data_IF_382055538013
#
_entry.id   IF_382055538013
#
_cell.length_a   1.000
_cell.length_b   1.000
_cell.length_c   1.000
_cell.angle_alpha   90.00
_cell.angle_beta   90.00
_cell.angle_gamma   90.00
#
_symmetry.space_group_name_H-M   'P 1'
#
loop_
_entity.id
_entity.type
_entity.pdbx_description
1 polymer ?
#
# COMPACT_ATOMS: atom_id res chain seq x y z
N UNK A 1 2.50 -18.35 1.37
CA UNK A 1 3.27 -17.26 1.56
C UNK A 1 4.60 -16.99 1.40
N UNK A 2 5.59 -16.42 1.21
CA UNK A 2 7.24 -16.14 1.65
C UNK A 2 7.61 -16.71 3.08
N UNK A 3 8.68 -17.51 2.89
CA UNK A 3 9.23 -17.85 4.45
C UNK A 3 10.29 -16.55 4.80
N UNK A 4 10.46 -16.13 6.01
CA UNK A 4 11.37 -15.78 6.45
C UNK A 4 11.51 -16.30 7.79
N UNK A 5 13.21 -16.38 7.85
CA UNK A 5 14.15 -17.00 8.81
C UNK A 5 14.61 -15.82 9.39
N UNK A 6 13.69 -15.23 10.93
CA UNK A 6 14.09 -13.95 11.78
C UNK A 6 15.94 -14.30 11.82
N UNK A 7 16.29 -15.28 12.35
CA UNK A 7 18.36 -15.33 11.97
C UNK A 7 18.67 -14.98 10.87
N UNK A 8 17.96 -16.01 10.08
CA UNK A 8 18.96 -16.40 8.60
C UNK A 8 18.83 -15.26 8.06
N UNK A 9 17.23 -14.82 7.21
CA UNK A 9 16.89 -14.12 6.32
C UNK A 9 17.27 -12.51 6.80
N UNK A 10 16.38 -12.19 8.10
CA UNK A 10 16.46 -10.77 8.51
C UNK A 10 17.87 -10.36 9.25
N UNK A 11 18.39 -11.12 9.95
CA UNK A 11 19.51 -10.54 10.93
C UNK A 11 20.53 -10.87 9.92
N UNK A 12 20.86 -11.74 9.36
CA UNK A 12 22.19 -12.10 8.94
C UNK A 12 21.77 -12.07 7.17
N UNK A 13 21.12 -12.31 6.65
CA UNK A 13 20.89 -11.75 4.73
C UNK A 13 20.88 -10.21 4.42
N UNK A 14 21.29 -10.55 3.48
CA UNK A 14 21.77 -8.77 3.11
C UNK A 14 20.57 -7.89 3.09
N UNK A 15 20.41 -7.16 3.87
CA UNK A 15 19.23 -6.31 4.32
C UNK A 15 18.59 -5.84 3.28
N UNK A 16 17.26 -6.12 2.80
CA UNK A 16 16.73 -5.46 1.65
C UNK A 16 15.54 -4.14 1.67
N UNK A 17 15.66 -3.38 1.03
CA UNK A 17 15.11 -2.25 1.70
C UNK A 17 13.73 -2.41 1.68
N UNK A 18 12.82 -3.61 1.84
CA UNK A 18 11.57 -3.76 1.84
C UNK A 18 11.03 -4.57 3.40
N UNK A 19 12.41 -5.30 3.66
CA UNK A 19 11.97 -5.87 5.50
C UNK A 19 13.27 -5.40 5.95
N UNK A 20 12.69 -5.18 7.25
CA UNK A 20 13.89 -4.87 8.48
C UNK A 20 13.46 -5.32 9.94
N UNK A 21 14.52 -5.85 10.18
CA UNK A 21 14.14 -6.52 11.73
C UNK A 21 14.54 -5.36 12.70
N UNK A 22 14.25 -6.31 13.66
CA UNK A 22 14.66 -5.38 15.23
C UNK A 22 14.06 -6.46 16.44
N UNK A 23 15.35 -5.77 17.43
CA UNK A 23 15.31 -6.92 18.68
C UNK A 23 15.79 -5.55 20.12
N UNK A 24 14.75 -5.33 20.51
CA UNK A 24 14.39 -4.50 21.94
C UNK A 24 14.30 -4.91 23.27
N UNK A 25 14.83 -4.49 24.17
CA UNK A 25 14.30 -4.71 26.05
C UNK A 25 12.95 -4.25 25.65
N UNK A 26 11.90 -5.33 26.59
CA UNK A 26 10.73 -5.24 26.60
C UNK A 26 10.56 -4.20 28.10
N UNK A 27 9.20 -4.03 28.64
CA UNK A 27 9.35 -3.73 30.28
C UNK A 27 9.87 -4.05 31.01
N UNK A 28 10.21 -5.13 31.47
CA UNK A 28 11.04 -6.21 32.07
C UNK A 28 12.21 -6.82 31.48
N UNK A 29 13.71 -6.24 31.71
CA UNK A 29 14.94 -6.22 30.80
C UNK A 29 15.23 -7.77 30.54
N UNK A 30 14.54 -8.85 31.20
CA UNK A 30 14.84 -10.24 30.35
C UNK A 30 14.25 -10.46 29.61
N UNK A 31 12.88 -9.88 29.20
CA UNK A 31 11.49 -10.38 28.26
C UNK A 31 12.32 -9.22 26.72
N UNK A 32 12.95 -10.03 25.55
CA UNK A 32 12.89 -9.80 24.55
C UNK A 32 11.65 -9.04 23.73
N UNK A 33 11.57 -8.00 23.09
CA UNK A 33 10.59 -7.96 22.00
C UNK A 33 11.21 -7.78 20.50
N UNK A 34 11.06 -8.52 19.53
CA UNK A 34 11.01 -8.81 18.02
C UNK A 34 10.74 -8.23 17.73
N UNK A 35 10.47 -7.40 16.69
CA UNK A 35 10.10 -6.24 15.51
C UNK A 35 10.52 -6.41 14.44
N UNK A 36 9.46 -6.75 13.16
CA UNK A 36 9.46 -6.87 11.38
C UNK A 36 8.87 -5.45 11.10
N UNK A 37 9.28 -4.99 10.12
CA UNK A 37 8.82 -3.55 9.21
C UNK A 37 8.71 -4.42 7.41
N UNK A 38 7.36 -4.57 7.16
CA UNK A 38 7.66 -4.53 6.08
C UNK A 38 7.07 -2.98 5.29
N UNK A 39 7.88 -2.81 4.20
CA UNK A 39 8.00 -1.42 3.55
C UNK A 39 7.53 -1.42 2.46
N UNK A 40 7.41 -2.21 1.34
CA UNK A 40 7.19 -2.32 -0.10
C UNK A 40 5.48 -3.11 -0.07
N UNK A 41 4.74 -3.30 0.92
CA UNK A 41 3.41 -4.13 0.71
C UNK A 41 2.77 -3.12 -0.52
N UNK A 42 1.95 -3.34 -1.26
CA UNK A 42 0.93 -2.94 -2.01
C UNK A 42 -0.35 -2.32 -1.34
N UNK A 43 -0.63 -1.26 -1.67
CA UNK A 43 -1.70 -0.59 -0.77
C UNK A 43 -3.09 -1.22 -1.39
N UNK A 44 -4.05 -1.15 -0.63
CA UNK A 44 -5.19 -1.38 -0.37
C UNK A 44 -5.05 -3.03 -1.01
N UNK A 45 -4.24 -3.50 -0.25
CA UNK A 45 -4.15 -5.22 -0.16
C UNK A 45 -4.27 -5.91 1.01
N UNK A 46 -5.20 -7.20 1.53
CA UNK A 46 -5.53 -7.73 2.24
C UNK A 46 -4.30 -8.65 2.60
N UNK A 47 -3.44 -8.59 3.54
CA UNK A 47 -2.09 -9.21 4.38
C UNK A 47 -2.54 -10.11 5.11
N UNK A 48 -1.87 -11.73 4.96
CA UNK A 48 -1.71 -12.53 6.32
C UNK A 48 -0.69 -12.42 7.03
N UNK A 49 -0.32 -12.38 7.93
CA UNK A 49 0.83 -12.94 8.16
C UNK A 49 1.04 -14.28 9.38
N UNK A 50 1.83 -14.96 9.52
CA UNK A 50 1.95 -15.98 10.65
C UNK A 50 3.28 -16.25 11.25
N UNK A 51 3.52 -16.38 12.23
CA UNK A 51 4.28 -16.47 13.30
C UNK A 51 4.30 -17.33 14.05
N UNK A 52 5.35 -18.60 14.45
CA UNK A 52 5.84 -19.40 14.90
C UNK A 52 7.50 -19.56 15.58
N UNK A 53 7.55 -19.57 16.52
CA UNK A 53 8.51 -20.17 17.63
C UNK A 53 9.06 -21.43 17.20
N UNK A 54 11.07 -21.46 16.98
CA UNK A 54 11.25 -22.56 16.92
C UNK A 54 12.66 -22.89 17.84
N UNK A 55 12.41 -24.07 19.00
CA UNK A 55 13.43 -24.11 20.14
C UNK A 55 14.43 -24.97 19.70
N UNK A 56 15.54 -25.07 20.41
CA UNK A 56 16.96 -25.47 19.90
C UNK A 56 16.91 -26.53 19.82
N UNK A 57 15.79 -27.91 19.72
CA UNK A 57 15.87 -28.50 19.25
C UNK A 57 14.53 -29.05 18.54
N UNK A 58 14.40 -28.14 17.37
CA UNK A 58 13.68 -27.70 16.27
C UNK A 58 12.17 -27.78 16.49
N UNK A 59 11.45 -27.89 17.59
CA UNK A 59 10.20 -27.88 18.12
C UNK A 59 9.29 -26.73 18.12
N UNK A 60 7.98 -26.63 17.27
CA UNK A 60 7.53 -25.64 16.91
C UNK A 60 6.48 -24.66 17.89
N UNK A 61 5.87 -23.86 18.39
CA UNK A 61 5.15 -23.33 19.07
C UNK A 61 4.01 -23.63 18.18
N UNK A 62 2.71 -22.87 18.99
CA UNK A 62 1.37 -22.94 18.07
C UNK A 62 2.12 -22.16 17.04
N UNK A 63 1.05 -21.46 16.21
CA UNK A 63 0.90 -20.52 14.71
C UNK A 63 0.04 -19.62 15.89
N UNK A 64 0.46 -18.51 15.67
CA UNK A 64 -0.07 -16.91 15.66
C UNK A 64 0.30 -15.96 14.10
N UNK A 65 -1.39 -15.67 14.01
CA UNK A 65 -1.74 -15.17 12.98
C UNK A 65 -2.24 -13.43 13.48
N UNK A 66 -1.95 -12.65 12.08
CA UNK A 66 -2.40 -11.22 11.93
C UNK A 66 -3.21 -11.40 10.40
N UNK A 67 -4.39 -10.78 10.29
CA UNK A 67 -4.46 -10.09 8.85
C UNK A 67 -4.84 -9.02 9.09
N UNK A 68 -4.73 -8.00 8.12
CA UNK A 68 -4.81 -6.34 7.81
C UNK A 68 -4.79 -6.24 6.43
N UNK A 69 -5.78 -4.86 6.60
CA UNK A 69 -5.75 -4.39 5.07
C UNK A 69 -4.51 -3.41 5.27
N UNK A 70 -3.60 -2.72 3.86
CA UNK A 70 -3.14 -1.62 4.08
C UNK A 70 -3.98 -0.78 3.74
N UNK A 71 -2.96 0.87 4.06
CA UNK A 71 -4.15 2.16 3.68
C UNK A 71 -4.01 1.80 2.24
N UNK A 72 -5.56 2.93 1.33
CA UNK A 72 -5.84 3.05 0.68
C UNK A 72 -4.50 3.79 -0.13
N UNK A 73 -4.24 3.91 -1.65
CA UNK A 73 -3.12 4.60 -2.09
C UNK A 73 -3.32 5.79 -2.20
N UNK A 74 -2.08 6.74 -1.82
CA UNK A 74 -2.29 8.43 -1.80
C UNK A 74 -2.99 8.59 -3.29
N UNK A 75 -3.80 9.39 -3.40
CA UNK A 75 -4.56 10.58 -4.35
C UNK A 75 -3.67 11.87 -4.04
N UNK A 76 -3.87 12.46 -5.51
CA UNK A 76 -3.69 13.99 -5.73
C UNK A 76 -5.19 13.99 -5.96
N UNK A 77 -6.05 14.98 -5.62
CA UNK A 77 -7.34 15.27 -5.36
C UNK A 77 -7.06 16.11 -6.35
N UNK A 78 -6.03 17.25 -6.21
CA UNK A 78 -6.34 19.07 -7.25
C UNK A 78 -5.77 18.02 -8.66
N UNK A 79 -5.10 17.10 -8.97
CA UNK A 79 -4.81 16.19 -10.13
C UNK A 79 -5.86 15.69 -10.74
N UNK A 80 -6.89 14.95 -9.68
CA UNK A 80 -7.88 14.11 -10.51
C UNK A 80 -9.08 15.12 -11.15
N UNK A 81 -9.17 16.23 -10.12
CA UNK A 81 -10.64 17.51 -10.59
C UNK A 81 -10.00 17.66 -12.13
N UNK A 82 -9.01 18.25 -12.06
CA UNK A 82 -8.02 18.38 -13.53
C UNK A 82 -8.02 17.69 -14.53
N UNK A 83 -8.29 16.33 -14.23
CA UNK A 83 -8.14 15.23 -14.99
C UNK A 83 -9.80 15.12 -15.66
N UNK A 84 -10.52 14.95 -14.37
CA UNK A 84 -11.73 15.26 -14.61
C UNK A 84 -12.34 16.26 -15.72
N UNK A 85 -11.93 17.51 -15.44
CA UNK A 85 -12.67 18.97 -16.05
C UNK A 85 -12.25 18.62 -17.55
N UNK A 86 -10.38 18.43 -17.63
CA UNK A 86 -9.71 18.00 -18.93
C UNK A 86 -10.74 16.64 -19.72
N UNK A 87 -11.14 15.57 -19.00
CA UNK A 87 -11.93 14.64 -20.07
C UNK A 87 -13.53 15.33 -20.39
N UNK A 88 -13.76 16.14 -19.60
CA UNK A 88 -15.33 16.50 -19.89
C UNK A 88 -15.26 17.18 -21.11
N UNK A 89 -14.43 18.16 -21.67
CA UNK A 89 -13.51 18.83 -22.61
C UNK A 89 -13.58 18.32 -23.55
N UNK A 90 -12.50 17.14 -23.84
CA UNK A 90 -12.26 15.99 -24.53
C UNK A 90 -13.93 15.74 -25.02
N UNK A 91 -14.37 15.07 -24.03
CA UNK A 91 -16.10 14.84 -24.72
C UNK A 91 -17.23 16.06 -25.20
N UNK A 92 -16.85 17.15 -24.51
CA UNK A 92 -17.79 18.25 -25.66
C UNK A 92 -17.52 18.43 -26.75
N UNK A 93 -15.98 18.47 -27.02
CA UNK A 93 -15.41 18.72 -28.54
C UNK A 93 -15.78 18.41 -29.62
N UNK A 94 -17.20 17.66 -29.88
CA UNK A 94 -17.41 16.73 -30.82
C UNK A 94 -16.22 15.91 -31.36
N UNK A 95 -15.76 14.92 -30.48
CA UNK A 95 -14.39 14.02 -30.21
C UNK A 95 -14.19 13.70 -31.34
N UNK A 96 -12.68 14.26 -31.64
CA UNK A 96 -12.04 13.58 -33.28
C UNK A 96 -11.28 12.49 -32.91
N UNK A 97 -10.84 11.36 -33.55
CA UNK A 97 -10.02 10.39 -33.34
C UNK A 97 -8.67 10.28 -32.14
N UNK A 98 -8.07 11.43 -32.23
CA UNK A 98 -7.27 12.14 -31.42
C UNK A 98 -7.34 12.13 -30.11
N UNK A 99 -8.77 13.17 -29.71
CA UNK A 99 -9.10 13.33 -28.39
C UNK A 99 -9.80 12.15 -27.85
N UNK A 100 -10.50 11.47 -28.54
CA UNK A 100 -10.93 9.91 -27.86
C UNK A 100 -9.40 9.15 -27.68
N UNK A 101 -8.63 8.81 -28.52
CA UNK A 101 -7.33 8.30 -28.12
C UNK A 101 -7.01 8.76 -26.39
N UNK A 102 -6.52 10.22 -26.59
CA UNK A 102 -5.81 10.95 -25.83
C UNK A 102 -7.02 10.77 -24.18
N UNK A 103 -8.28 11.25 -24.72
CA UNK A 103 -9.06 10.95 -23.03
C UNK A 103 -8.87 9.40 -22.73
N UNK A 104 -8.53 8.73 -23.61
CA UNK A 104 -7.79 7.06 -23.53
C UNK A 104 -7.11 6.68 -22.45
N UNK A 105 -6.09 6.96 -22.66
CA UNK A 105 -4.98 7.51 -22.23
C UNK A 105 -4.64 8.07 -21.28
N UNK A 106 -4.95 8.92 -20.97
CA UNK A 106 -5.35 9.74 -19.38
C UNK A 106 -5.91 8.94 -18.50
N UNK A 107 -6.81 8.35 -18.59
CA UNK A 107 -7.74 7.59 -17.88
C UNK A 107 -7.02 6.18 -17.36
N UNK A 108 -6.06 5.96 -18.45
CA UNK A 108 -5.90 4.32 -18.11
C UNK A 108 -3.99 4.46 -18.12
N UNK A 109 -3.56 5.64 -17.74
CA UNK A 109 -2.13 6.18 -17.28
C UNK A 109 -2.13 5.82 -15.70
N UNK A 110 -3.31 6.75 -15.39
CA UNK A 110 -3.68 6.85 -13.78
C UNK A 110 -4.11 5.77 -13.04
N UNK A 111 -3.21 6.25 -11.38
CA UNK A 111 -3.94 4.44 -11.18
C UNK A 111 -5.22 4.22 -10.45
N UNK A 112 -5.60 2.92 -10.58
CA UNK A 112 -7.19 3.08 -10.13
C UNK A 112 -8.00 3.82 -9.21
N UNK A 113 -7.44 3.95 -8.00
CA UNK A 113 -7.46 4.71 -7.28
C UNK A 113 -8.02 6.24 -7.81
N UNK A 114 -7.18 6.83 -8.55
CA UNK A 114 -7.16 8.40 -9.12
C UNK A 114 -8.01 8.29 -10.33
N UNK A 115 -8.38 6.99 -11.06
CA UNK A 115 -9.29 7.01 -12.07
C UNK A 115 -10.85 6.75 -11.24
N UNK A 116 -10.64 6.20 -9.98
CA UNK A 116 -12.60 6.22 -9.33
C UNK A 116 -12.25 7.56 -8.23
N UNK A 117 -11.41 8.67 -8.46
CA UNK A 117 -11.30 10.29 -7.82
C UNK A 117 -11.90 10.79 -8.87
N UNK A 118 -11.43 10.51 -10.25
CA UNK A 118 -11.83 11.29 -11.16
C UNK A 118 -12.84 11.22 -11.81
N UNK A 119 -13.15 9.89 -11.69
CA UNK A 119 -14.97 9.49 -11.81
C UNK A 119 -15.99 10.47 -11.00
N UNK A 120 -15.61 10.33 -10.03
CA UNK A 120 -16.04 11.31 -8.33
C UNK A 120 -16.06 12.44 -8.37
N UNK A 121 -15.31 13.11 -9.19
CA UNK A 121 -15.11 14.31 -9.47
C UNK A 121 -16.13 14.78 -10.72
N UNK A 122 -15.76 14.08 -11.87
CA UNK A 122 -16.53 14.05 -12.58
C UNK A 122 -17.99 14.28 -12.68
N UNK A 123 -18.64 13.16 -12.12
CA UNK A 123 -19.92 12.76 -11.70
C UNK A 123 -20.55 14.27 -10.91
N UNK A 124 -19.48 14.64 -9.80
CA UNK A 124 -20.12 15.94 -9.10
C UNK A 124 -20.59 16.88 -9.97
N UNK A 125 -19.79 17.13 -10.65
CA UNK A 125 -19.37 18.46 -11.79
C UNK A 125 -20.62 18.12 -12.75
N UNK A 126 -20.58 17.36 -13.66
CA UNK A 126 -21.14 17.14 -14.92
C UNK A 126 -22.25 15.91 -15.34
N UNK A 127 -22.76 14.97 -13.69
CA UNK A 127 -23.52 14.37 -14.44
C UNK A 127 -24.79 14.78 -15.14
N UNK A 128 -25.22 16.25 -14.42
CA UNK A 128 -26.68 16.37 -15.18
C UNK A 128 -26.80 16.91 -16.83
N UNK A 129 -25.19 16.06 -17.96
CA UNK A 129 -25.31 15.97 -18.68
C UNK A 129 -24.66 14.18 -19.28
N UNK A 130 -24.59 13.92 -18.51
CA UNK A 130 -24.74 12.13 -18.51
C UNK A 130 -23.40 11.60 -17.56
N UNK A 131 -23.44 10.57 -17.09
CA UNK A 131 -22.81 10.37 -15.75
C UNK A 131 -21.72 9.68 -16.51
N UNK A 132 -20.03 9.35 -15.77
CA UNK A 132 -19.15 9.59 -16.51
C UNK A 132 -18.96 8.13 -16.77
N UNK A 133 -19.62 6.97 -16.88
CA UNK A 133 -19.56 5.81 -17.36
C UNK A 133 -19.98 5.63 -18.78
N UNK A 134 -21.53 6.15 -18.67
CA UNK A 134 -22.35 6.70 -20.20
C UNK A 134 -21.57 7.27 -20.81
N UNK A 135 -21.55 8.42 -20.13
CA UNK A 135 -20.64 9.41 -21.53
C UNK A 135 -19.25 8.85 -21.87
N UNK A 136 -18.49 8.00 -21.19
CA UNK A 136 -17.33 7.63 -21.47
C UNK A 136 -17.77 6.36 -22.61
N UNK A 137 -18.80 5.62 -22.72
CA UNK A 137 -19.38 4.70 -23.64
C UNK A 137 -19.91 5.19 -24.75
N UNK A 138 -20.40 6.53 -24.93
CA UNK A 138 -20.83 7.08 -25.86
C UNK A 138 -19.67 7.61 -27.02
N UNK A 139 -18.67 8.72 -26.00
CA UNK A 139 -17.69 9.18 -26.67
C UNK A 139 -16.14 8.15 -26.98
N UNK A 140 -16.22 7.16 -26.37
CA UNK A 140 -15.17 6.04 -26.39
C UNK A 140 -15.10 4.61 -27.28
N UNK A 141 -16.79 4.09 -27.12
CA UNK A 141 -17.19 2.88 -27.39
C UNK A 141 -17.17 1.92 -26.01
N UNK A 142 -17.54 1.02 -26.50
CA UNK A 142 -17.84 0.10 -25.72
C UNK A 142 -17.06 -0.68 -24.61
N UNK A 143 -16.03 -1.36 -25.70
CA UNK A 143 -14.66 -1.63 -25.52
C UNK A 143 -14.05 -0.97 -24.53
N UNK A 144 -13.44 0.63 -24.70
CA UNK A 144 -12.67 1.00 -24.36
C UNK A 144 -13.30 1.67 -22.64
N UNK A 145 -14.54 1.69 -23.00
CA UNK A 145 -15.35 2.35 -21.29
C UNK A 145 -15.23 0.92 -20.34
N UNK A 146 -15.85 -0.28 -20.99
CA UNK A 146 -15.64 -1.52 -20.59
C UNK A 146 -14.34 -1.78 -20.14
N UNK A 147 -13.13 -1.31 -20.38
CA UNK A 147 -11.70 -1.30 -19.59
C UNK A 147 -11.70 -0.51 -18.92
N UNK A 148 -12.07 0.78 -18.78
CA UNK A 148 -11.62 1.80 -17.55
C UNK A 148 -13.00 0.97 -16.36
N UNK A 149 -14.45 0.54 -16.93
CA UNK A 149 -15.19 0.26 -15.53
C UNK A 149 -13.87 -0.84 -14.65
N UNK A 150 -13.67 -1.57 -15.32
CA UNK A 150 -12.75 -2.81 -15.11
C UNK A 150 -11.49 -2.17 -14.12
N UNK A 151 -11.35 -1.26 -14.29
CA UNK A 151 -10.22 -1.00 -13.51
C UNK A 151 -10.80 -0.25 -12.16
N UNK A 152 -11.72 0.64 -11.83
CA UNK A 152 -12.29 1.00 -10.99
C UNK A 152 -13.39 -0.17 -10.00
N UNK A 153 -13.28 -1.44 -11.02
CA UNK A 153 -13.49 -2.14 -10.22
C UNK A 153 -12.50 -3.43 -9.26
N UNK A 154 -11.25 -2.87 -9.20
CA UNK A 154 -9.78 -2.96 -8.51
C UNK A 154 -9.38 -2.31 -6.72
N UNK A 155 -10.69 -0.98 -7.27
CA UNK A 155 -10.54 -0.28 -5.88
C UNK A 155 -11.97 -0.79 -4.81
N UNK A 156 -11.64 -1.58 -3.70
CA UNK A 156 -11.45 -2.20 -2.84
C UNK A 156 -13.02 -1.08 -2.17
N UNK A 157 -14.08 -2.31 -1.89
CA UNK A 157 -15.09 -1.43 -0.72
C UNK A 157 -15.06 -0.33 0.02
N UNK A 158 -13.67 -0.73 1.02
CA UNK A 158 -12.94 0.19 1.92
C UNK A 158 -12.61 1.08 1.01
N UNK A 159 -11.70 1.59 0.26
CA UNK A 159 -11.09 2.41 -0.88
C UNK A 159 -12.38 3.17 -0.86
N UNK A 160 -13.23 2.87 -1.82
CA UNK A 160 -14.24 2.77 -2.60
C UNK A 160 -15.07 4.05 -1.98
N UNK A 161 -15.27 4.32 -0.58
CA UNK A 161 -15.80 4.44 0.38
C UNK A 161 -14.82 5.96 0.93
N UNK A 162 -14.16 5.59 0.75
CA UNK A 162 -13.08 6.78 1.48
C UNK A 162 -12.62 7.94 0.07
N UNK A 163 -12.73 7.28 -1.01
CA UNK A 163 -12.32 8.01 -2.09
C UNK A 163 -13.41 8.57 -2.47
N UNK A 164 -14.68 8.80 -2.05
CA UNK A 164 -15.92 10.08 -1.85
C UNK A 164 -15.76 10.89 -1.14
N UNK A 165 -14.85 10.87 0.02
CA UNK A 165 -15.01 12.34 0.99
C UNK A 165 -15.08 13.50 -0.07
N UNK A 166 -15.28 14.33 0.74
CA UNK A 166 -15.80 15.76 -0.37
C UNK A 166 -13.91 16.69 -0.23
N UNK A 167 -12.92 15.95 -0.04
CA UNK A 167 -11.52 16.19 -0.10
C UNK A 167 -10.47 14.95 0.58
N UNK A 168 -9.77 15.24 -0.47
CA UNK A 168 -8.55 14.23 0.20
C UNK A 168 -7.34 14.76 -0.06
N UNK A 169 -6.89 15.60 1.57
CA UNK A 169 -5.18 15.63 1.59
C UNK A 169 -3.93 14.86 1.59
N UNK A 170 -3.24 15.06 1.60
CA UNK A 170 -1.84 14.30 1.53
C UNK A 170 -0.69 14.72 3.17
N UNK A 171 -0.50 13.89 3.36
CA UNK A 171 0.07 13.77 5.21
C UNK A 171 1.29 13.09 5.21
N UNK A 172 2.98 13.83 5.46
CA UNK A 172 3.67 12.94 5.59
C UNK A 172 4.15 12.19 7.38
N UNK A 173 3.71 11.65 7.68
CA UNK A 173 4.46 11.37 8.99
C UNK A 173 6.09 10.84 9.05
N UNK A 174 6.75 11.27 10.06
CA UNK A 174 7.73 10.00 9.67
C UNK A 174 8.21 9.57 10.65
N UNK A 175 8.27 8.39 11.09
CA UNK A 175 8.36 7.31 12.51
C UNK A 175 9.48 6.68 12.11
N UNK A 176 9.99 6.49 13.48
CA UNK A 176 11.30 5.79 13.92
C UNK A 176 11.00 4.22 13.78
N UNK A 177 12.35 3.39 13.60
CA UNK A 177 11.95 2.27 13.47
C UNK A 177 13.32 1.69 13.91
N UNK A 178 13.72 0.48 14.26
CA UNK A 178 14.96 -0.23 14.74
C UNK A 178 15.33 -1.14 13.86
N UNK A 179 16.79 -1.05 13.73
CA UNK A 179 17.26 -1.86 12.85
C UNK A 179 18.09 -2.36 13.26
N UNK A 180 18.40 -4.05 13.37
CA UNK A 180 19.09 -4.98 13.69
C UNK A 180 19.55 -5.79 12.73
N UNK A 181 21.27 -6.26 12.69
CA UNK A 181 21.98 -7.12 12.26
C UNK A 181 22.66 -7.95 12.99
N UNK A 182 23.08 -8.85 12.47
CA UNK A 182 23.86 -10.03 13.24
C UNK A 182 25.30 -9.51 12.97
N UNK A 183 26.46 -9.47 14.33
CA UNK A 183 27.74 -9.47 14.15
C UNK A 183 28.07 -10.26 13.58
N UNK A 184 27.81 -11.76 14.23
CA UNK A 184 28.39 -12.81 13.81
C UNK A 184 27.46 -14.25 13.49
N UNK A 185 28.05 -14.57 12.74
CA UNK A 185 26.97 -15.54 12.14
C UNK A 185 27.74 -16.71 13.04
N UNK A 186 26.74 -16.87 13.62
CA UNK A 186 26.61 -18.16 14.76
C UNK A 186 26.90 -20.08 14.34
N UNK A 187 27.76 -20.83 14.77
CA UNK A 187 27.66 -22.23 13.94
C UNK A 187 26.61 -22.82 14.56
N UNK A 188 25.96 -23.79 13.37
CA UNK A 188 24.94 -24.22 13.43
C UNK A 188 25.13 -25.78 13.69
N UNK A 189 25.29 -26.31 14.95
CA UNK A 189 25.21 -27.87 15.23
C UNK A 189 24.26 -28.85 14.39
N UNK A 190 24.44 -30.04 13.80
CA UNK A 190 23.55 -30.98 12.55
C UNK A 190 22.59 -31.19 13.79
N UNK A 191 22.82 -31.36 14.98
CA UNK A 191 21.68 -31.67 15.55
C UNK A 191 20.82 -30.25 16.74
N UNK A 192 21.29 -29.57 17.01
CA UNK A 192 21.24 -28.07 18.19
C UNK A 192 20.99 -26.85 17.27
N UNK A 193 20.46 -26.18 17.73
CA UNK A 193 20.17 -24.85 16.98
C UNK A 193 20.40 -23.72 17.87
N UNK A 194 21.26 -22.80 17.64
CA UNK A 194 21.51 -21.72 18.25
C UNK A 194 20.65 -21.06 19.20
N UNK A 195 20.73 -20.63 20.17
CA UNK A 195 20.00 -19.46 20.92
C UNK A 195 19.47 -17.89 20.20
N UNK A 196 18.54 -17.98 20.04
CA UNK A 196 18.41 -16.84 19.19
C UNK A 196 18.73 -15.32 20.08
N UNK A 197 17.91 -15.44 21.07
CA UNK A 197 18.52 -14.44 22.09
C UNK A 197 19.90 -14.01 22.09
N UNK A 198 20.77 -15.29 22.58
CA UNK A 198 21.95 -14.64 22.89
C UNK A 198 22.67 -14.30 21.48
N UNK A 199 22.52 -14.06 20.66
CA UNK A 199 23.07 -13.81 19.09
C UNK A 199 23.43 -12.17 19.47
N UNK A 200 24.25 -11.82 19.19
CA UNK A 200 25.07 -10.71 19.20
C UNK A 200 24.34 -9.97 18.20
N UNK A 201 23.97 -8.56 18.06
CA UNK A 201 23.41 -7.56 16.90
C UNK A 201 23.76 -6.19 17.31
N UNK A 202 24.09 -5.90 16.14
CA UNK A 202 24.04 -4.07 16.36
C UNK A 202 22.99 -3.36 15.45
N UNK A 203 22.47 -2.94 16.48
CA UNK A 203 21.15 -1.97 15.97
C UNK A 203 21.28 -0.41 16.15
N UNK A 204 20.55 0.26 15.13
CA UNK A 204 20.58 1.59 14.53
C UNK A 204 19.29 1.58 14.16
N UNK A 205 18.57 2.98 14.86
CA UNK A 205 17.31 3.65 14.80
C UNK A 205 17.63 4.46 13.13
N UNK A 206 16.64 3.38 12.57
CA UNK A 206 16.39 4.69 11.31
C UNK A 206 14.40 5.12 10.88
N UNK A 207 14.94 6.14 10.16
CA UNK A 207 13.58 6.91 9.73
C UNK A 207 12.89 5.36 8.70
N UNK A 208 11.10 6.10 8.75
CA UNK A 208 10.43 5.82 7.59
C UNK A 208 9.50 6.97 7.60
N UNK A 209 9.61 7.44 6.23
CA UNK A 209 8.39 8.68 5.89
C UNK A 209 7.03 7.79 4.90
N UNK A 210 6.06 7.72 6.04
CA UNK A 210 4.70 7.44 5.70
C UNK A 210 3.99 8.61 5.14
N UNK A 211 3.71 9.04 3.95
CA UNK A 211 3.09 8.96 3.75
C UNK A 211 1.28 9.02 3.72
N UNK A 212 0.57 9.95 4.07
CA UNK A 212 -0.99 8.96 4.06
C UNK A 212 -2.18 10.14 3.45
N UNK A 213 -3.43 9.81 3.17
CA UNK A 213 -4.34 10.46 2.91
C UNK A 213 -5.07 10.71 4.23
N UNK A 214 -5.81 12.13 4.01
CA UNK A 214 -6.57 12.70 4.92
C UNK A 214 -7.71 13.11 4.14
N UNK A 215 -8.78 11.99 4.69
CA UNK A 215 -10.39 12.36 4.27
C UNK A 215 -11.03 13.31 5.09
N UNK A 216 -11.83 13.78 4.28
CA UNK A 216 -13.15 15.19 5.38
C UNK A 216 -13.70 15.39 4.89
N UNK A 217 -14.89 16.01 5.53
CA UNK A 217 -16.02 17.03 5.04
C UNK A 217 -15.83 18.50 4.53
N UNK A 218 -14.94 19.10 5.49
CA UNK A 218 -14.64 20.77 4.46
C UNK A 218 -13.12 20.78 5.06
N UNK A 219 -11.98 21.53 3.91
CA UNK A 219 -10.62 21.88 3.88
C UNK A 219 -9.82 22.42 4.96
N UNK A 220 -10.84 22.61 6.01
CA UNK A 220 -10.42 23.49 7.36
C UNK A 220 -10.21 22.64 8.82
N UNK A 221 -10.46 20.88 8.29
CA UNK A 221 -10.67 19.72 9.56
C UNK A 221 -10.36 18.50 8.91
#
# INVERSE_FOLDING_TARGET
GEFLSFADDLLSGLGTSCVAAGRSHGEVPEVSIYSVIFKCLEPDGLYKFTLYAVDTRGRHSELSTVTLRTACPLVDDNKAEEIADKIYNLYNGYTSGKEQQTAYNTLMEVSASMLFRVQHHYNSHYEKFGDFVWRSEDELGPRKAHLILRRLEKVSSHCSSLLRSAYIQSRVDTVPYLFCRSEEVRPVGMVWYSVLKDTKITCEEKMVSMARNTYGESKGR
#
